data_IF_578699130853
#
_entry.id   IF_578699130853
#
_cell.length_a   1.000
_cell.length_b   1.000
_cell.length_c   1.000
_cell.angle_alpha   90.00
_cell.angle_beta   90.00
_cell.angle_gamma   90.00
#
_symmetry.space_group_name_H-M   'P 1'
#
loop_
_entity.id
_entity.type
_entity.pdbx_description
1 polymer ?
#
# COMPACT_ATOMS: atom_id res chain seq x y z
N UNK A 1 -6.37 -41.18 11.37
CA UNK A 1 -5.39 -41.51 12.72
C UNK A 1 -3.49 -41.73 11.39
N UNK A 2 -2.92 -41.07 12.15
CA UNK A 2 -1.86 -41.03 12.80
C UNK A 2 -0.89 -42.52 12.57
N UNK A 3 0.81 -42.30 12.38
CA UNK A 3 1.55 -41.44 12.83
C UNK A 3 3.04 -41.62 11.73
N UNK A 4 3.31 -40.80 11.24
CA UNK A 4 5.13 -40.24 11.30
C UNK A 4 6.09 -41.35 11.42
N UNK A 5 7.18 -42.08 10.83
CA UNK A 5 8.44 -41.61 10.80
C UNK A 5 9.32 -41.44 9.52
N UNK A 6 10.18 -40.09 9.69
CA UNK A 6 11.19 -40.14 8.36
C UNK A 6 12.00 -39.56 9.09
N UNK A 7 13.23 -40.30 9.53
CA UNK A 7 15.03 -40.34 9.78
C UNK A 7 16.03 -39.96 9.10
N UNK A 8 16.36 -38.82 9.29
CA UNK A 8 18.10 -38.69 9.25
C UNK A 8 19.19 -39.72 8.63
N UNK A 9 19.49 -39.70 7.23
CA UNK A 9 20.77 -39.65 7.17
C UNK A 9 21.44 -39.17 5.72
N UNK A 10 22.37 -38.40 6.05
CA UNK A 10 23.59 -38.10 5.21
C UNK A 10 24.65 -37.63 5.77
N UNK A 11 25.96 -39.06 5.45
CA UNK A 11 26.94 -38.40 6.16
C UNK A 11 28.29 -37.52 5.57
N UNK A 12 28.72 -36.78 5.77
CA UNK A 12 29.87 -36.16 5.20
C UNK A 12 30.91 -36.86 3.54
N UNK A 13 31.34 -35.89 3.27
CA UNK A 13 32.59 -36.38 2.26
C UNK A 13 33.43 -34.94 3.08
N UNK A 14 34.63 -35.28 3.14
CA UNK A 14 35.83 -34.25 3.93
C UNK A 14 36.39 -33.20 2.82
N UNK A 15 37.09 -32.17 3.45
CA UNK A 15 38.33 -32.03 3.10
C UNK A 15 38.82 -30.83 4.50
N UNK A 16 40.07 -31.44 5.18
CA UNK A 16 40.83 -30.48 6.09
C UNK A 16 42.30 -29.42 5.55
N UNK A 17 41.60 -28.14 6.07
CA UNK A 17 42.77 -27.49 6.54
C UNK A 17 42.36 -26.14 7.11
N UNK A 18 43.01 -25.88 8.49
CA UNK A 18 44.01 -26.68 9.26
C UNK A 18 45.33 -25.34 9.59
N UNK A 19 44.91 -24.56 10.49
CA UNK A 19 45.72 -23.65 11.69
C UNK A 19 45.31 -23.93 12.97
N UNK A 20 46.55 -23.36 13.66
CA UNK A 20 46.43 -23.49 15.18
C UNK A 20 45.88 -23.13 16.08
N UNK A 21 45.38 -23.50 16.86
CA UNK A 21 45.33 -22.71 18.09
C UNK A 21 46.63 -22.23 19.06
N UNK A 22 46.80 -21.12 19.72
CA UNK A 22 47.57 -20.54 20.73
C UNK A 22 47.03 -20.28 21.66
N UNK A 23 46.49 -20.78 22.75
CA UNK A 23 45.99 -20.49 24.48
C UNK A 23 46.93 -20.09 25.56
N UNK A 24 47.02 -18.92 26.47
CA UNK A 24 47.91 -19.62 27.83
C UNK A 24 46.94 -18.45 28.93
N UNK A 25 46.85 -19.10 29.62
CA UNK A 25 46.31 -18.49 30.94
C UNK A 25 46.54 -17.66 31.17
N UNK A 26 46.25 -17.38 32.94
CA UNK A 26 46.12 -15.76 33.61
C UNK A 26 45.96 -14.25 33.87
N UNK A 27 45.62 -13.75 34.18
CA UNK A 27 44.36 -13.72 35.65
C UNK A 27 43.71 -12.58 35.47
N UNK A 28 42.88 -12.09 37.00
CA UNK A 28 42.59 -12.41 38.03
C UNK A 28 41.28 -12.65 38.62
N UNK A 29 41.05 -13.05 40.11
CA UNK A 29 39.89 -12.20 40.57
C UNK A 29 39.67 -10.89 41.18
N UNK A 30 38.32 -10.51 41.20
CA UNK A 30 37.56 -9.15 42.16
C UNK A 30 36.24 -9.55 41.50
N UNK A 31 35.33 -9.42 42.63
CA UNK A 31 35.25 -9.47 43.92
C UNK A 31 34.02 -8.73 44.83
N UNK A 32 33.12 -8.77 44.73
CA UNK A 32 32.30 -7.93 45.42
C UNK A 32 30.94 -8.86 45.45
N UNK A 33 30.37 -9.16 46.46
CA UNK A 33 28.89 -9.76 46.73
C UNK A 33 28.61 -8.53 47.37
N UNK A 34 26.87 -8.65 47.53
CA UNK A 34 26.27 -7.31 48.03
C UNK A 34 24.85 -8.28 48.14
N UNK A 35 24.43 -8.04 49.70
CA UNK A 35 23.27 -8.93 49.75
C UNK A 35 21.77 -8.81 49.54
N UNK A 36 20.98 -9.55 49.94
CA UNK A 36 19.45 -9.60 49.60
C UNK A 36 18.71 -8.95 50.87
N UNK A 37 17.83 -7.67 50.55
CA UNK A 37 16.97 -7.10 51.16
C UNK A 37 15.56 -6.72 50.75
N UNK A 38 14.13 -7.37 50.66
CA UNK A 38 13.28 -7.21 50.55
C UNK A 38 12.43 -5.83 51.22
N UNK A 39 11.70 -5.36 50.23
CA UNK A 39 10.82 -4.51 51.06
C UNK A 39 9.37 -4.41 49.90
N UNK A 40 8.39 -4.85 50.24
CA UNK A 40 7.10 -4.85 49.52
C UNK A 40 6.81 -3.60 49.37
N UNK A 41 5.40 -3.66 48.57
CA UNK A 41 4.08 -2.81 48.30
C UNK A 41 4.79 -1.67 47.43
N UNK A 42 4.08 -1.00 46.04
CA UNK A 42 2.71 -0.88 46.15
C UNK A 42 2.39 -1.74 44.88
N UNK A 43 1.08 -1.92 44.40
CA UNK A 43 0.13 -2.94 43.77
C UNK A 43 0.10 -2.38 42.45
N UNK A 44 -0.18 -2.87 40.96
CA UNK A 44 -0.54 -2.66 39.64
C UNK A 44 -1.89 -1.74 39.34
N UNK A 45 -1.74 -1.32 38.63
CA UNK A 45 -3.39 -0.44 37.58
C UNK A 45 -2.84 -0.89 36.02
N UNK A 46 -3.39 -1.69 35.15
CA UNK A 46 -3.32 -1.85 34.78
C UNK A 46 -4.60 -1.30 33.47
N UNK A 47 -4.26 -0.60 32.77
CA UNK A 47 -5.51 0.27 32.41
C UNK A 47 -5.94 -0.21 31.07
N UNK A 48 -6.85 -1.10 30.84
CA UNK A 48 -8.06 -1.98 29.79
C UNK A 48 -9.28 -1.80 30.30
N UNK A 49 -10.14 -0.67 29.64
CA UNK A 49 -11.81 -0.91 29.87
C UNK A 49 -12.51 -0.99 28.73
N UNK A 50 -13.66 -1.66 28.70
CA UNK A 50 -14.66 -2.17 27.67
C UNK A 50 -15.85 -2.25 28.67
N UNK A 51 -16.76 -1.16 28.60
CA UNK A 51 -18.48 -1.03 28.39
C UNK A 51 -19.01 -1.92 29.92
N UNK A 52 -19.28 -1.57 30.80
CA UNK A 52 -21.10 -2.00 30.73
C UNK A 52 -21.86 -1.27 31.84
N UNK A 53 -23.38 -0.87 31.63
CA UNK A 53 -24.22 -0.53 33.22
C UNK A 53 -24.50 1.08 32.92
N UNK A 54 -25.29 1.88 33.00
CA UNK A 54 -26.78 1.80 32.67
C UNK A 54 -27.53 2.02 34.40
N UNK A 55 -28.36 2.88 34.41
CA UNK A 55 -29.46 2.99 35.58
C UNK A 55 -30.35 4.42 34.86
N UNK A 56 -31.51 3.96 35.46
CA UNK A 56 -32.76 4.68 34.93
C UNK A 56 -33.80 5.96 35.70
N UNK A 57 -33.89 7.08 34.92
CA UNK A 57 -35.72 6.97 36.28
C UNK A 57 -36.58 8.42 35.05
N UNK A 58 -37.46 7.80 34.98
CA UNK A 58 -38.92 8.16 33.87
C UNK A 58 -39.12 9.76 34.26
N UNK A 59 -40.11 10.03 33.28
CA UNK A 59 -41.53 9.30 33.40
C UNK A 59 -42.47 10.00 31.90
N UNK A 60 -43.44 9.32 31.35
CA UNK A 60 -45.01 9.99 30.98
C UNK A 60 -44.69 10.73 30.05
N UNK A 61 -45.45 11.34 29.02
CA UNK A 61 -46.74 10.44 28.48
C UNK A 61 -47.89 11.12 27.07
N UNK A 62 -48.57 10.95 26.27
CA UNK A 62 -49.21 9.50 25.71
C UNK A 62 -49.82 9.62 24.72
N UNK A 63 -50.01 8.39 24.01
CA UNK A 63 -50.87 7.98 23.18
C UNK A 63 -51.53 8.89 21.54
N UNK A 64 -51.99 8.06 20.36
CA UNK A 64 -52.11 8.81 19.01
C UNK A 64 -52.23 7.72 17.86
N UNK A 65 -53.07 6.51 17.85
CA UNK A 65 -53.65 5.77 16.68
C UNK A 65 -52.96 5.45 15.56
N UNK A 66 -53.21 4.33 14.95
CA UNK A 66 -52.48 3.59 13.71
C UNK A 66 -53.05 3.30 12.65
N UNK A 67 -52.92 3.78 11.26
CA UNK A 67 -53.65 3.77 9.92
C UNK A 67 -52.62 2.37 9.41
N UNK A 68 -53.93 1.56 8.41
CA UNK A 68 -52.80 0.09 8.40
C UNK A 68 -52.98 0.71 6.26
N UNK A 69 -52.22 -0.20 5.83
CA UNK A 69 -52.34 -0.75 4.88
C UNK A 69 -51.68 -2.23 4.81
N UNK A 70 -51.94 -3.44 3.43
CA UNK A 70 -51.27 -5.11 4.03
C UNK A 70 -50.82 -5.23 2.41
N UNK A 71 -50.12 -6.62 1.92
CA UNK A 71 -49.90 -7.07 1.05
C UNK A 71 -50.79 -8.35 0.31
N UNK A 72 -50.30 -8.89 -0.46
CA UNK A 72 -49.50 -9.57 -1.38
C UNK A 72 -49.39 -9.64 -2.80
N UNK A 73 -48.17 -10.04 -3.31
CA UNK A 73 -47.52 -11.38 -4.21
C UNK A 73 -48.49 -11.99 -5.56
N UNK A 74 -47.93 -12.01 -6.41
CA UNK A 74 -48.50 -13.04 -7.54
C UNK A 74 -49.22 -13.42 -8.37
N UNK A 75 -49.03 -14.95 -9.05
CA UNK A 75 -48.41 -14.09 -10.67
C UNK A 75 -49.98 -14.94 -11.55
N UNK A 76 -48.94 -14.86 -13.30
CA UNK A 76 -49.19 -16.46 -14.23
C UNK A 76 -48.95 -16.15 -15.35
N UNK A 77 -48.78 -16.56 -16.39
CA UNK A 77 -48.66 -16.10 -17.91
C UNK A 77 -49.71 -16.77 -18.79
N UNK A 78 -49.68 -16.94 -19.76
CA UNK A 78 -50.21 -17.63 -20.93
C UNK A 78 -49.46 -17.33 -22.31
N UNK A 79 -49.46 -17.97 -23.50
CA UNK A 79 -48.93 -18.14 -24.47
C UNK A 79 -50.03 -18.24 -25.42
N UNK A 80 -49.89 -17.70 -26.86
CA UNK A 80 -50.08 -18.12 -28.50
C UNK A 80 -49.10 -17.14 -29.33
N UNK A 81 -49.56 -17.83 -30.87
CA UNK A 81 -48.76 -17.63 -31.49
C UNK A 81 -49.39 -16.60 -32.96
N UNK A 82 -48.93 -16.51 -34.08
CA UNK A 82 -48.50 -17.69 -35.31
C UNK A 82 -48.08 -16.47 -36.58
N UNK A 83 -47.14 -16.99 -36.77
CA UNK A 83 -46.48 -17.13 -38.40
C UNK A 83 -46.24 -15.93 -39.83
N UNK A 84 -44.95 -16.23 -40.18
CA UNK A 84 -45.04 -16.15 -41.82
C UNK A 84 -45.10 -14.69 -42.19
N UNK A 85 -44.40 -14.32 -43.63
CA UNK A 85 -43.61 -14.97 -44.98
C UNK A 85 -42.49 -13.74 -44.76
N UNK A 86 -41.45 -14.43 -45.59
CA UNK A 86 -41.10 -13.61 -46.70
C UNK A 86 -38.96 -13.62 -47.20
N UNK A 87 -39.15 -14.56 -48.26
CA UNK A 87 -38.18 -14.98 -48.64
C UNK A 87 -37.00 -13.73 -49.67
N UNK A 88 -35.62 -13.98 -50.09
CA UNK A 88 -34.65 -13.06 -50.46
C UNK A 88 -34.90 -12.75 -51.91
N UNK A 89 -34.36 -11.47 -52.08
CA UNK A 89 -33.47 -11.71 -53.67
C UNK A 89 -32.46 -11.88 -53.58
N UNK A 90 -32.20 -12.21 -55.33
CA UNK A 90 -30.42 -11.97 -55.42
C UNK A 90 -30.48 -11.59 -57.05
N UNK A 91 -29.28 -11.82 -57.58
CA UNK A 91 -28.99 -11.82 -59.18
C UNK A 91 -28.26 -10.58 -59.65
N UNK A 92 -27.16 -10.86 -60.01
CA UNK A 92 -26.34 -11.73 -60.54
C UNK A 92 -25.02 -11.35 -61.20
N UNK A 93 -24.13 -12.26 -61.51
CA UNK A 93 -22.41 -11.85 -62.49
C UNK A 93 -21.37 -11.61 -61.83
N UNK A 94 -20.10 -12.82 -62.05
CA UNK A 94 -19.68 -13.48 -62.96
C UNK A 94 -18.45 -12.69 -63.76
N UNK A 95 -17.56 -12.68 -64.09
CA UNK A 95 -16.38 -14.28 -63.43
C UNK A 95 -15.47 -14.59 -64.07
N UNK A 96 -14.12 -14.84 -63.77
CA UNK A 96 -13.13 -15.24 -64.93
C UNK A 96 -12.12 -15.33 -63.41
N UNK A 97 -10.74 -16.69 -63.52
CA UNK A 97 -9.57 -17.17 -62.86
C UNK A 97 -7.97 -16.81 -63.31
N UNK A 98 -7.42 -17.35 -62.60
CA UNK A 98 -6.38 -16.85 -61.89
C UNK A 98 -4.96 -16.17 -62.27
N UNK A 99 -4.42 -15.37 -61.63
CA UNK A 99 -2.99 -15.21 -62.01
C UNK A 99 -2.02 -15.37 -60.53
N UNK A 100 -1.22 -16.17 -60.97
CA UNK A 100 -0.09 -16.17 -59.92
C UNK A 100 0.95 -15.56 -60.13
N UNK A 101 1.08 -14.77 -59.00
CA UNK A 101 2.20 -14.18 -58.43
C UNK A 101 2.95 -14.25 -57.04
N UNK A 102 4.13 -14.67 -56.76
CA UNK A 102 4.76 -15.35 -56.19
C UNK A 102 5.49 -14.14 -55.96
N UNK A 103 5.84 -13.33 -54.42
CA UNK A 103 6.68 -12.44 -53.96
C UNK A 103 7.26 -13.09 -53.06
N UNK A 104 8.14 -12.50 -52.83
CA UNK A 104 9.64 -13.01 -51.76
C UNK A 104 8.76 -12.19 -50.37
N UNK A 105 9.16 -12.48 -48.91
CA UNK A 105 8.93 -11.60 -48.13
C UNK A 105 10.70 -11.43 -47.82
N UNK A 106 10.95 -10.46 -48.09
CA UNK A 106 12.66 -9.91 -47.53
C UNK A 106 12.10 -8.50 -47.56
N UNK A 107 12.22 -8.06 -45.87
CA UNK A 107 12.33 -6.81 -45.89
C UNK A 107 12.50 -5.38 -46.48
N UNK A 108 11.31 -4.87 -46.21
CA UNK A 108 11.47 -3.34 -45.63
C UNK A 108 10.26 -2.74 -45.26
N UNK A 109 10.72 -2.03 -44.36
CA UNK A 109 9.57 -1.14 -43.09
C UNK A 109 9.37 0.06 -43.84
N UNK A 110 7.93 -0.42 -44.33
CA UNK A 110 7.61 0.85 -45.05
C UNK A 110 5.75 1.10 -44.91
N UNK A 111 5.35 1.35 -43.58
CA UNK A 111 3.37 1.19 -43.19
C UNK A 111 3.12 2.91 -43.98
N UNK A 112 2.47 2.49 -44.66
CA UNK A 112 1.81 2.97 -45.96
C UNK A 112 0.55 3.75 -44.68
N UNK A 113 0.28 5.10 -44.82
CA UNK A 113 -0.75 5.86 -43.99
C UNK A 113 -1.87 6.48 -44.13
N UNK A 114 -2.84 5.29 -44.13
CA UNK A 114 -4.20 6.03 -44.66
C UNK A 114 -4.42 6.79 -43.61
N UNK A 115 -5.78 8.23 -44.19
CA UNK A 115 -5.80 9.06 -43.42
C UNK A 115 -7.25 8.82 -42.65
N UNK A 116 -7.64 9.17 -41.57
CA UNK A 116 -8.88 8.90 -40.79
C UNK A 116 -8.89 9.05 -39.82
N UNK A 117 -8.12 8.59 -38.35
CA UNK A 117 -7.80 7.98 -37.43
C UNK A 117 -7.32 9.22 -36.41
N UNK A 118 -7.65 9.25 -35.74
CA UNK A 118 -6.57 10.68 -34.07
C UNK A 118 -5.20 10.25 -33.94
N UNK A 119 -4.31 10.62 -35.61
CA UNK A 119 -3.04 10.74 -35.67
C UNK A 119 -2.19 10.21 -34.31
N UNK A 120 -2.40 8.74 -34.57
CA UNK A 120 -0.81 8.59 -33.45
C UNK A 120 -1.90 7.52 -31.88
N UNK A 121 -3.10 7.96 -31.87
CA UNK A 121 -3.54 6.59 -30.82
C UNK A 121 -3.97 5.13 -31.67
N UNK A 122 -3.39 4.37 -31.40
CA UNK A 122 -4.08 2.67 -31.83
C UNK A 122 -3.61 1.86 -30.69
N UNK A 123 -4.34 0.90 -31.02
CA UNK A 123 -4.01 -0.47 -29.76
C UNK A 123 -2.53 -0.74 -29.87
N UNK A 124 -1.57 -0.22 -30.59
CA UNK A 124 0.32 -0.68 -30.54
C UNK A 124 0.66 0.53 -29.54
N UNK A 125 0.76 1.79 -29.44
CA UNK A 125 0.82 2.75 -28.89
C UNK A 125 -0.17 3.18 -27.45
N UNK A 126 -1.40 2.70 -27.46
CA UNK A 126 -1.47 2.21 -26.08
C UNK A 126 -1.06 1.42 -25.39
N UNK A 127 -0.42 0.38 -26.02
CA UNK A 127 -0.13 -0.53 -24.81
C UNK A 127 1.13 -0.24 -24.61
N UNK A 128 2.50 0.52 -25.47
CA UNK A 128 3.44 0.97 -25.23
C UNK A 128 3.28 1.81 -24.01
N UNK A 129 2.51 2.86 -24.34
CA UNK A 129 1.79 3.72 -23.07
C UNK A 129 1.44 3.40 -21.97
N UNK A 130 1.15 2.06 -22.23
CA UNK A 130 1.01 1.07 -20.49
C UNK A 130 1.81 0.92 -20.09
N UNK A 131 2.73 0.13 -20.72
CA UNK A 131 3.95 -0.50 -20.20
C UNK A 131 4.75 0.96 -19.25
N UNK A 132 4.97 2.06 -19.99
CA UNK A 132 5.59 3.16 -19.77
C UNK A 132 4.66 3.71 -18.24
N UNK A 133 3.48 3.24 -18.35
CA UNK A 133 2.57 4.02 -16.93
C UNK A 133 2.81 3.23 -16.15
N UNK A 134 3.42 1.64 -16.03
CA UNK A 134 3.44 1.00 -15.00
C UNK A 134 4.79 1.38 -14.76
N UNK A 135 6.17 1.18 -15.61
CA UNK A 135 7.23 1.82 -15.41
C UNK A 135 7.20 2.80 -14.55
N UNK A 136 6.58 4.03 -14.38
CA UNK A 136 6.73 5.23 -13.72
C UNK A 136 5.93 4.85 -12.81
N UNK A 137 4.66 3.94 -12.51
CA UNK A 137 4.11 3.94 -11.18
C UNK A 137 4.78 2.96 -10.17
N UNK A 138 5.66 2.05 -10.61
CA UNK A 138 6.57 1.43 -10.31
C UNK A 138 7.80 2.08 -9.47
N UNK A 139 8.65 2.90 -9.92
CA UNK A 139 9.44 3.94 -10.00
C UNK A 139 9.31 4.81 -8.95
N UNK A 140 7.92 5.53 -9.54
CA UNK A 140 7.64 6.65 -8.45
C UNK A 140 6.40 6.71 -7.37
N UNK A 141 5.72 5.16 -7.31
CA UNK A 141 4.87 5.41 -6.28
C UNK A 141 3.16 5.88 -6.52
N UNK A 142 3.33 6.77 -7.33
CA UNK A 142 2.24 7.43 -7.93
C UNK A 142 1.68 7.67 -9.21
N UNK A 143 0.49 7.87 -9.50
CA UNK A 143 0.17 8.35 -10.94
C UNK A 143 0.76 9.36 -11.85
N UNK A 144 1.52 9.58 -12.67
CA UNK A 144 2.14 10.89 -13.33
C UNK A 144 0.78 11.62 -13.60
N UNK A 145 1.32 13.23 -13.98
CA UNK A 145 -0.03 14.43 -14.07
C UNK A 145 -0.58 14.30 -16.17
N UNK A 146 0.31 13.34 -16.67
CA UNK A 146 0.07 12.96 -18.18
C UNK A 146 0.75 11.99 -18.33
N UNK A 147 0.39 10.97 -19.73
CA UNK A 147 0.77 10.24 -20.09
C UNK A 147 1.53 10.32 -21.54
N UNK A 148 2.19 10.33 -22.43
CA UNK A 148 2.30 10.04 -23.83
C UNK A 148 1.41 8.78 -24.37
N UNK A 149 0.97 9.13 -25.46
CA UNK A 149 0.58 8.29 -26.38
C UNK A 149 0.47 8.73 -27.39
N UNK A 150 1.39 8.07 -28.32
CA UNK A 150 1.64 8.39 -29.73
C UNK A 150 1.63 9.78 -30.31
N UNK A 151 2.90 10.71 -29.70
CA UNK A 151 2.92 11.76 -29.36
C UNK A 151 1.93 13.24 -28.98
N UNK A 152 0.87 12.44 -28.55
CA UNK A 152 0.14 13.15 -27.93
C UNK A 152 0.16 12.92 -26.24
N UNK A 153 0.05 14.23 -25.61
CA UNK A 153 -0.33 14.30 -23.64
C UNK A 153 -1.52 14.06 -23.31
N UNK A 154 -1.70 13.06 -22.62
CA UNK A 154 -3.33 12.88 -22.31
C UNK A 154 -3.05 12.61 -20.35
N UNK A 155 -4.18 13.07 -19.39
CA UNK A 155 -4.35 12.83 -18.14
C UNK A 155 -4.50 11.70 -18.51
N UNK A 156 -4.57 10.97 -16.70
CA UNK A 156 -4.60 9.44 -16.84
C UNK A 156 -6.02 9.16 -16.98
N UNK A 157 -7.07 9.97 -16.56
CA UNK A 157 -8.58 9.80 -16.72
C UNK A 157 -8.62 9.55 -18.47
N UNK A 158 -8.25 10.47 -19.11
CA UNK A 158 -8.59 9.99 -20.86
C UNK A 158 -7.51 8.85 -21.10
N UNK A 159 -6.70 8.35 -20.69
CA UNK A 159 -5.68 7.47 -20.83
C UNK A 159 -6.70 6.22 -19.79
N UNK A 160 -6.99 6.36 -18.92
CA UNK A 160 -8.27 4.95 -18.66
C UNK A 160 -9.19 4.53 -19.47
N UNK A 161 -9.99 5.73 -20.05
CA UNK A 161 -10.66 5.62 -21.33
C UNK A 161 -10.63 4.74 -22.32
N UNK A 162 -9.26 5.66 -22.80
CA UNK A 162 -8.44 4.80 -24.12
C UNK A 162 -7.77 2.83 -23.47
N UNK A 163 -7.56 2.96 -22.49
CA UNK A 163 -6.97 1.66 -21.57
C UNK A 163 -8.05 0.79 -22.21
N UNK A 164 -9.28 0.98 -21.66
CA UNK A 164 -10.57 0.70 -21.23
C UNK A 164 -10.57 0.00 -22.42
N UNK A 165 -10.96 0.91 -23.33
CA UNK A 165 -11.33 0.66 -24.75
C UNK A 165 -10.64 -0.42 -25.34
N UNK A 166 -9.49 -0.50 -25.44
CA UNK A 166 -8.80 -1.72 -26.32
C UNK A 166 -8.50 -2.75 -25.37
N UNK A 167 -8.36 -2.71 -23.53
CA UNK A 167 -8.47 -4.19 -23.55
C UNK A 167 -9.95 -4.78 -23.54
N UNK A 168 -11.19 -3.99 -23.51
CA UNK A 168 -12.36 -4.78 -24.25
C UNK A 168 -12.43 -5.16 -25.72
N UNK A 169 -11.48 -4.24 -26.08
CA UNK A 169 -11.98 -4.83 -27.95
C UNK A 169 -10.75 -6.01 -28.04
N UNK A 170 -9.69 -6.19 -27.38
CA UNK A 170 -8.56 -7.31 -26.91
C UNK A 170 -9.28 -8.49 -26.40
N UNK A 171 -10.40 -8.17 -25.80
CA UNK A 171 -11.60 -9.52 -24.91
C UNK A 171 -12.47 -9.78 -26.22
N UNK A 172 -12.81 -8.58 -27.63
CA UNK A 172 -13.74 -9.67 -28.96
C UNK A 172 -14.68 -8.23 -29.22
N UNK A 173 -14.92 -7.43 -28.15
CA UNK A 173 -15.70 -6.44 -27.95
C UNK A 173 -15.31 -5.30 -29.40
N UNK A 174 -16.60 -4.44 -30.63
CA UNK A 174 -16.59 -3.68 -31.74
C UNK A 174 -16.41 -2.35 -30.59
N UNK A 175 -15.10 -2.21 -30.47
CA UNK A 175 -15.02 -0.43 -29.80
C UNK A 175 -14.23 0.22 -30.93
N UNK A 176 -13.89 1.38 -30.78
CA UNK A 176 -13.55 2.45 -31.90
C UNK A 176 -12.53 3.11 -30.08
N UNK A 177 -11.06 3.23 -30.80
CA UNK A 177 -10.08 3.88 -30.13
C UNK A 177 -10.52 5.29 -30.09
N UNK A 178 -11.54 6.05 -30.42
CA UNK A 178 -11.42 7.84 -30.20
C UNK A 178 -11.10 8.51 -29.06
N UNK A 179 -10.49 9.02 -29.14
CA UNK A 179 -10.13 9.85 -28.02
C UNK A 179 -11.22 11.25 -27.30
N UNK A 180 -11.89 11.33 -26.33
CA UNK A 180 -12.54 12.13 -25.74
C UNK A 180 -12.20 12.86 -24.70
N UNK A 181 -12.89 13.74 -24.36
CA UNK A 181 -12.66 14.57 -23.28
C UNK A 181 -13.34 13.32 -21.73
N UNK A 182 -12.43 13.54 -20.84
CA UNK A 182 -12.91 12.71 -19.69
C UNK A 182 -12.27 13.44 -18.26
N UNK A 183 -13.66 13.85 -17.63
CA UNK A 183 -12.63 14.55 -16.02
C UNK A 183 -11.90 13.48 -15.03
N UNK A 184 -11.48 13.99 -14.78
CA UNK A 184 -10.79 12.83 -13.18
C UNK A 184 -12.19 12.83 -12.80
N UNK A 185 -11.37 11.94 -11.26
CA UNK A 185 -12.07 11.29 -10.19
C UNK A 185 -11.69 12.41 -8.98
N UNK A 186 -13.40 13.34 -8.69
CA UNK A 186 -13.61 14.24 -8.03
C UNK A 186 -12.87 13.98 -6.38
N UNK A 187 -13.15 12.87 -6.37
CA UNK A 187 -12.95 12.45 -4.59
C UNK A 187 -12.61 10.77 -4.63
N UNK A 188 -11.94 10.63 -4.94
CA UNK A 188 -10.75 8.60 -5.08
C UNK A 188 -10.89 8.43 -3.60
N UNK A 189 -11.40 7.07 -3.87
CA UNK A 189 -11.67 6.70 -2.29
C UNK A 189 -11.57 4.64 -2.34
N UNK A 190 -11.73 4.21 -1.66
CA UNK A 190 -11.40 2.44 -1.51
C UNK A 190 -10.41 2.32 -1.30
N UNK A 191 -10.10 1.30 -0.83
CA UNK A 191 -8.71 0.20 -0.43
C UNK A 191 -7.93 -1.20 -0.71
N UNK A 192 -9.31 -1.83 -1.80
CA UNK A 192 -9.35 -3.07 -2.23
C UNK A 192 -8.12 -3.41 -3.50
N UNK A 193 -7.48 -4.60 -2.34
CA UNK A 193 -6.11 -5.23 -3.16
C UNK A 193 -6.30 -6.81 -3.13
N UNK A 194 -5.66 -7.31 -4.37
CA UNK A 194 -5.78 -8.78 -4.22
C UNK A 194 -6.04 -9.14 -5.99
N UNK A 195 -6.16 -10.67 -6.03
CA UNK A 195 -6.44 -10.64 -7.33
C UNK A 195 -7.68 -10.90 -8.21
N UNK A 196 -8.01 -10.61 -9.07
CA UNK A 196 -9.07 -10.32 -10.01
C UNK A 196 -8.92 -11.76 -10.87
N UNK A 197 -9.91 -12.37 -11.07
CA UNK A 197 -9.40 -13.60 -12.36
C UNK A 197 -10.03 -12.47 -14.03
N UNK A 198 -9.47 -13.46 -14.84
CA UNK A 198 -9.85 -12.37 -16.17
C UNK A 198 -11.48 -12.14 -16.29
N UNK A 199 -12.30 -12.94 -15.97
CA UNK A 199 -13.85 -12.76 -15.98
C UNK A 199 -14.02 -11.97 -14.97
N UNK A 200 -13.16 -11.53 -14.25
CA UNK A 200 -13.98 -10.41 -13.14
C UNK A 200 -13.15 -8.94 -13.49
N UNK A 201 -11.87 -8.62 -13.94
CA UNK A 201 -11.49 -7.84 -14.24
C UNK A 201 -12.01 -6.99 -16.08
N UNK A 202 -12.85 -8.20 -16.43
CA UNK A 202 -13.11 -7.53 -17.79
C UNK A 202 -14.78 -7.01 -17.54
N UNK A 203 -15.11 -7.78 -16.08
CA UNK A 203 -16.38 -7.38 -15.87
C UNK A 203 -16.53 -5.65 -14.96
N UNK A 204 -15.37 -5.54 -14.45
CA UNK A 204 -14.84 -3.81 -13.60
C UNK A 204 -14.89 -3.16 -14.92
N UNK A 205 -13.78 -3.53 -15.65
CA UNK A 205 -13.69 -2.60 -17.64
C UNK A 205 -15.34 -2.77 -17.82
N UNK A 206 -15.76 -3.14 -18.64
CA UNK A 206 -17.03 -2.65 -18.80
C UNK A 206 -17.95 -1.55 -17.84
N UNK A 207 -17.75 -2.35 -16.78
CA UNK A 207 -18.31 -1.24 -15.51
C UNK A 207 -17.80 0.22 -15.48
N UNK A 208 -16.42 0.11 -15.49
CA UNK A 208 -16.05 1.85 -15.96
C UNK A 208 -16.03 2.44 -16.94
N UNK A 209 -16.12 1.52 -17.86
CA UNK A 209 -16.47 2.57 -19.46
C UNK A 209 -17.46 2.91 -19.51
N UNK A 210 -18.94 2.17 -19.31
CA UNK A 210 -19.96 2.44 -19.27
C UNK A 210 -20.11 3.54 -17.97
N UNK A 211 -19.35 3.94 -17.06
CA UNK A 211 -19.38 4.57 -15.95
C UNK A 211 -18.97 6.40 -16.54
N UNK A 212 -18.03 6.15 -17.12
CA UNK A 212 -17.08 7.32 -17.90
C UNK A 212 -18.14 7.94 -19.02
N UNK A 213 -19.22 6.29 -20.25
CA UNK A 213 -19.81 7.13 -20.86
C UNK A 213 -20.79 7.94 -20.30
N UNK A 214 -21.74 7.92 -19.21
CA UNK A 214 -22.88 8.33 -18.20
C UNK A 214 -22.74 9.56 -18.18
N UNK A 215 -20.99 9.30 -17.03
CA UNK A 215 -20.96 10.65 -16.25
C UNK A 215 -19.78 11.85 -16.66
N UNK A 216 -19.28 10.84 -17.98
CA UNK A 216 -17.66 12.24 -18.50
C UNK A 216 -17.04 12.29 -17.62
N UNK A 217 -16.77 11.38 -17.21
CA UNK A 217 -15.05 11.55 -15.96
C UNK A 217 -15.52 10.33 -15.28
N UNK A 218 -14.22 9.90 -14.48
CA UNK A 218 -13.29 8.24 -14.13
C UNK A 218 -14.27 8.82 -12.82
N UNK A 219 -14.38 7.44 -12.21
CA UNK A 219 -15.02 6.97 -11.02
C UNK A 219 -14.52 7.16 -9.94
N UNK A 220 -14.75 7.60 -8.90
CA UNK A 220 -14.15 7.33 -7.32
C UNK A 220 -13.49 6.24 -6.93
N UNK A 221 -14.30 5.27 -7.41
CA UNK A 221 -13.69 4.03 -7.12
C UNK A 221 -14.77 2.70 -8.09
N UNK A 222 -14.65 1.06 -8.08
CA UNK A 222 -15.24 0.69 -8.94
C UNK A 222 -15.37 -0.49 -7.81
N UNK A 223 -16.82 -0.85 -7.43
CA UNK A 223 -16.65 -2.23 -6.48
C UNK A 223 -16.52 -3.11 -7.47
N UNK A 224 -15.98 -4.39 -6.82
CA UNK A 224 -15.69 -5.42 -7.33
C UNK A 224 -16.06 -6.95 -6.53
N UNK A 225 -15.22 -8.18 -6.96
CA UNK A 225 -15.55 -9.20 -6.02
C UNK A 225 -14.39 -9.03 -4.84
N UNK A 226 -13.58 -8.12 -5.01
CA UNK A 226 -12.34 -8.16 -3.78
C UNK A 226 -12.76 -6.77 -3.23
N UNK A 227 -13.72 -5.98 -3.55
CA UNK A 227 -14.43 -4.73 -2.38
C UNK A 227 -13.93 -4.18 -3.63
N UNK A 228 -14.26 -2.26 -3.26
CA UNK A 228 -13.81 -1.21 -3.59
C UNK A 228 -12.61 -0.55 -3.48
N UNK A 229 -12.20 -1.08 -5.24
CA UNK A 229 -11.02 -0.40 -6.14
C UNK A 229 -11.23 1.18 -5.79
N UNK A 230 -9.83 1.85 -5.96
CA UNK A 230 -9.49 3.38 -5.80
C UNK A 230 -9.18 3.63 -7.48
N UNK A 231 -9.57 4.22 -7.79
CA UNK A 231 -9.05 4.90 -9.11
C UNK A 231 -7.62 4.62 -9.63
N UNK A 232 -6.29 5.10 -8.37
CA UNK A 232 -5.53 4.75 -8.79
C UNK A 232 -5.29 2.99 -9.19
N UNK A 233 -5.52 1.79 -8.11
CA UNK A 233 -5.07 0.73 -8.04
C UNK A 233 -6.07 0.32 -9.30
N UNK A 234 -7.33 0.47 -9.84
CA UNK A 234 -7.58 0.44 -10.92
C UNK A 234 -6.58 1.15 -12.48
N UNK A 235 -6.11 1.90 -12.57
CA UNK A 235 -5.77 2.49 -13.53
C UNK A 235 -4.07 1.76 -13.69
N UNK A 236 -3.32 1.18 -12.55
CA UNK A 236 -2.44 0.41 -12.18
C UNK A 236 -2.94 -0.83 -13.03
N UNK A 237 -4.35 -1.30 -12.48
CA UNK A 237 -4.91 -2.61 -12.78
C UNK A 237 -4.84 -2.87 -14.18
N UNK A 238 -4.95 -1.79 -15.21
CA UNK A 238 -5.93 -2.05 -16.42
C UNK A 238 -4.41 -1.65 -16.89
N UNK A 239 -3.30 -0.84 -16.73
CA UNK A 239 -2.15 -0.81 -17.66
C UNK A 239 -1.33 -1.58 -17.84
N UNK A 240 -1.14 -2.75 -16.39
CA UNK A 240 -0.64 -4.14 -15.69
C UNK A 240 -1.04 -5.00 -17.00
N UNK A 241 -2.63 -5.23 -17.17
CA UNK A 241 -3.20 -6.32 -18.08
C UNK A 241 -2.77 -6.10 -19.40
N UNK A 242 -2.71 -4.91 -20.14
CA UNK A 242 -2.10 -4.17 -21.22
C UNK A 242 -0.77 -4.82 -21.53
N UNK A 243 0.41 -4.08 -20.84
CA UNK A 243 1.94 -4.21 -20.68
C UNK A 243 1.76 -5.95 -20.88
N UNK A 244 0.92 -6.64 -20.16
CA UNK A 244 1.32 -8.36 -19.94
C UNK A 244 0.58 -8.81 -21.39
N UNK A 245 -0.23 -8.10 -22.34
CA UNK A 245 -1.00 -8.26 -23.21
C UNK A 245 0.23 -8.02 -24.10
N UNK A 246 0.87 -6.68 -24.38
CA UNK A 246 2.06 -6.66 -25.45
C UNK A 246 2.85 -7.43 -25.15
N UNK A 247 3.61 -8.02 -24.54
CA UNK A 247 4.79 -8.99 -24.32
C UNK A 247 3.97 -10.18 -24.32
N UNK A 248 3.16 -11.01 -24.54
CA UNK A 248 2.44 -12.50 -24.16
C UNK A 248 1.33 -12.75 -25.42
N UNK A 249 1.01 -11.42 -25.89
CA UNK A 249 0.42 -11.87 -27.15
C UNK A 249 -1.21 -11.86 -26.68
N UNK A 250 -1.42 -11.99 -25.31
CA UNK A 250 -2.43 -12.60 -24.92
C UNK A 250 -3.25 -11.99 -23.47
N UNK A 251 -4.56 -11.57 -23.07
CA UNK A 251 -4.62 -11.22 -22.48
C UNK A 251 -4.70 -12.06 -20.91
N UNK A 252 -4.20 -11.80 -19.59
CA UNK A 252 -4.39 -12.33 -18.67
C UNK A 252 -4.89 -13.33 -18.02
N UNK A 253 -4.78 -14.43 -17.23
CA UNK A 253 -5.68 -14.92 -16.64
C UNK A 253 -6.20 -15.05 -14.82
N UNK A 254 -5.12 -13.97 -14.34
CA UNK A 254 -5.60 -12.82 -13.30
C UNK A 254 -4.83 -11.72 -13.66
N UNK A 255 -5.02 -10.45 -12.91
CA UNK A 255 -4.01 -9.19 -12.38
C UNK A 255 -4.25 -8.84 -10.85
N UNK A 256 -2.76 -8.79 -10.23
CA UNK A 256 -2.81 -8.54 -9.00
C UNK A 256 -3.40 -7.09 -8.88
N UNK A 257 -4.49 -6.43 -8.26
CA UNK A 257 -4.86 -5.01 -7.81
C UNK A 257 -3.66 -5.04 -6.54
N UNK A 258 -2.41 -3.96 -6.92
CA UNK A 258 -1.63 -3.78 -5.96
C UNK A 258 -2.30 -2.43 -5.39
N UNK A 259 -2.12 -1.65 -4.17
CA UNK A 259 -2.28 -0.44 -3.59
C UNK A 259 -1.33 0.57 -4.01
N UNK A 260 -2.18 1.26 -4.99
CA UNK A 260 -0.66 2.70 -5.57
C UNK A 260 -1.52 3.60 -5.08
N UNK A 261 -1.07 4.28 -3.91
CA UNK A 261 -1.32 5.57 -3.20
C UNK A 261 -1.94 7.13 -3.73
N UNK A 262 -3.30 7.18 -4.03
CA UNK A 262 -3.75 8.73 -4.28
C UNK A 262 -3.25 9.71 -3.54
N UNK A 263 -2.46 9.23 -2.71
CA UNK A 263 -1.51 10.03 -1.89
C UNK A 263 0.03 9.10 -1.56
N UNK A 264 0.78 8.94 -2.16
CA UNK A 264 2.06 8.91 -1.26
C UNK A 264 2.70 10.29 -0.51
N UNK A 265 2.27 11.08 -0.42
CA UNK A 265 2.18 12.53 0.37
C UNK A 265 1.37 12.26 1.61
N UNK A 266 2.41 12.90 2.81
CA UNK A 266 1.47 13.22 4.33
C UNK A 266 0.10 14.15 4.17
N UNK A 267 -1.18 13.83 4.67
CA UNK A 267 -1.88 14.76 4.43
C UNK A 267 -1.35 16.20 5.22
N UNK A 268 -1.56 17.58 4.36
CA UNK A 268 -1.32 18.54 4.44
C UNK A 268 -1.54 19.23 5.48
N UNK A 269 -2.45 18.88 6.13
CA UNK A 269 -2.61 19.10 7.87
C UNK A 269 -1.61 19.26 9.18
N UNK A 270 -1.34 17.67 8.25
CA UNK A 270 0.02 17.29 9.72
C UNK A 270 1.18 18.15 9.44
N UNK A 271 1.58 18.90 8.25
CA UNK A 271 2.74 19.87 8.25
C UNK A 271 2.82 20.73 9.13
N UNK A 272 1.77 21.45 9.62
CA UNK A 272 1.72 22.64 10.96
C UNK A 272 1.33 22.24 12.35
N UNK A 273 1.41 20.33 12.76
CA UNK A 273 1.80 20.24 14.05
C UNK A 273 2.88 20.45 14.69
N UNK A 274 2.77 21.06 16.09
CA UNK A 274 4.39 21.30 16.83
C UNK A 274 4.93 20.32 16.68
N UNK A 275 4.56 18.88 17.12
CA UNK A 275 5.63 18.08 16.90
C UNK A 275 6.52 17.51 15.93
N UNK A 276 6.16 18.28 14.24
CA UNK A 276 6.82 17.91 13.08
C UNK A 276 7.46 19.09 12.90
N UNK A 277 8.47 18.77 12.36
CA UNK A 277 9.40 19.85 12.38
C UNK A 277 9.87 20.11 10.59
N UNK A 278 10.14 21.32 10.09
CA UNK A 278 10.33 21.43 8.46
C UNK A 278 11.74 20.30 8.46
N UNK A 279 12.08 20.01 7.43
CA UNK A 279 13.26 19.62 6.50
C UNK A 279 14.26 20.97 5.95
N UNK A 280 15.21 20.80 6.08
CA UNK A 280 15.74 22.59 5.46
C UNK A 280 16.91 21.99 4.51
N UNK A 281 17.10 20.24 4.15
CA UNK A 281 18.01 20.20 3.31
C UNK A 281 18.99 19.76 3.85
N UNK A 282 19.49 19.07 5.09
CA UNK A 282 20.52 18.71 5.89
C UNK A 282 20.90 16.99 5.45
N UNK A 283 21.79 17.14 5.55
CA UNK A 283 22.61 15.20 4.34
C UNK A 283 21.86 14.21 5.24
N UNK A 284 20.92 13.50 5.11
CA UNK A 284 20.37 12.37 5.44
C UNK A 284 21.12 11.46 5.89
N UNK A 285 21.95 11.43 5.31
CA UNK A 285 23.48 10.05 5.37
C UNK A 285 23.67 9.77 6.77
N UNK A 286 23.75 10.33 7.99
CA UNK A 286 23.79 10.24 9.40
C UNK A 286 21.91 9.61 9.62
N UNK A 287 21.24 9.91 9.08
CA UNK A 287 19.88 9.32 9.52
C UNK A 287 19.13 8.42 8.71
N UNK A 288 20.04 7.67 7.68
CA UNK A 288 20.06 6.41 7.53
C UNK A 288 21.29 4.99 7.92
N UNK A 289 21.99 5.80 8.92
CA UNK A 289 23.15 4.58 9.26
C UNK A 289 22.94 4.05 10.23
N UNK A 290 23.23 2.84 10.51
CA UNK A 290 23.08 2.00 11.40
C UNK A 290 23.80 2.82 12.99
N UNK A 291 23.53 2.76 14.23
CA UNK A 291 24.23 2.74 15.50
C UNK A 291 23.87 1.76 16.84
N UNK A 292 24.74 1.71 17.69
CA UNK A 292 24.66 0.89 18.95
C UNK A 292 23.51 0.17 19.12
N UNK A 293 22.74 0.97 19.29
CA UNK A 293 21.20 0.72 19.60
C UNK A 293 19.96 0.35 18.97
N UNK A 294 19.97 1.00 17.63
CA UNK A 294 19.74 1.05 16.46
C UNK A 294 20.57 0.17 15.28
N UNK A 295 20.64 -1.16 15.32
CA UNK A 295 20.78 -2.22 14.36
C UNK A 295 19.99 -2.29 13.42
N UNK A 296 19.96 -1.35 12.22
CA UNK A 296 19.70 -1.44 11.02
C UNK A 296 20.01 -2.02 10.02
N UNK A 297 21.37 -3.03 10.41
CA UNK A 297 22.21 -3.88 9.46
C UNK A 297 21.80 -5.25 9.89
N UNK A 298 20.69 -5.31 10.97
CA UNK A 298 20.64 -6.55 11.44
C UNK A 298 19.33 -7.56 10.67
N UNK A 299 19.79 -8.99 10.41
CA UNK A 299 18.65 -9.55 9.79
C UNK A 299 17.30 -9.51 9.84
N UNK A 300 16.74 -9.78 11.12
CA UNK A 300 15.45 -9.85 11.78
C UNK A 300 15.22 -8.50 11.60
N UNK A 301 15.53 -7.12 11.61
CA UNK A 301 14.96 -5.74 11.55
C UNK A 301 15.08 -5.57 10.07
N UNK A 302 16.26 -6.34 8.97
CA UNK A 302 15.92 -6.17 7.36
C UNK A 302 14.34 -6.98 7.32
N UNK A 303 14.66 -8.21 7.78
CA UNK A 303 13.44 -9.27 7.01
C UNK A 303 12.19 -8.68 7.58
N UNK A 304 11.60 -7.84 8.50
CA UNK A 304 10.55 -7.24 9.13
C UNK A 304 9.98 -6.04 8.35
N UNK A 305 11.12 -5.69 8.18
CA UNK A 305 11.19 -3.98 7.06
C UNK A 305 10.85 -4.45 5.57
N UNK A 306 11.26 -5.22 5.08
CA UNK A 306 11.00 -5.67 4.08
C UNK A 306 9.85 -6.10 3.92
N UNK A 307 9.35 -6.97 4.60
CA UNK A 307 7.84 -7.51 5.14
C UNK A 307 6.57 -6.73 5.06
N UNK A 308 7.02 -5.71 6.54
CA UNK A 308 5.83 -4.43 6.34
C UNK A 308 5.86 -3.69 5.50
N UNK A 309 6.84 -3.79 4.45
CA UNK A 309 6.79 -2.98 3.29
C UNK A 309 6.71 -3.35 1.79
N UNK A 310 6.18 -4.46 1.42
CA UNK A 310 5.98 -5.45 0.68
C UNK A 310 4.86 -4.68 -0.12
N UNK A 311 5.00 -4.51 -1.15
CA UNK A 311 4.53 -3.62 -2.37
C UNK A 311 4.01 -2.09 -1.87
N UNK A 312 4.49 -1.97 -1.23
CA UNK A 312 4.61 -0.38 -0.67
C UNK A 312 5.52 0.51 -1.34
N UNK A 313 5.46 1.55 -2.11
CA UNK A 313 5.94 2.40 -2.99
C UNK A 313 6.27 3.51 -2.33
N UNK A 314 5.08 3.94 -1.71
CA UNK A 314 5.57 5.94 -1.28
C UNK A 314 6.02 5.68 -0.34
N UNK A 315 6.97 6.71 0.37
CA UNK A 315 7.86 6.58 1.66
C UNK A 315 6.50 7.31 3.18
N UNK A 316 5.66 7.78 2.52
CA UNK A 316 4.37 7.65 3.79
C UNK A 316 3.69 6.54 4.27
N UNK A 317 3.28 5.73 2.99
CA UNK A 317 2.75 4.26 3.72
C UNK A 317 3.72 3.18 4.49
N UNK A 318 5.10 3.35 3.62
CA UNK A 318 6.19 2.42 4.50
C UNK A 318 6.31 3.06 5.46
N UNK A 319 6.45 4.47 5.87
CA UNK A 319 6.58 4.35 7.34
C UNK A 319 5.20 4.45 7.82
N UNK A 320 3.61 4.77 7.58
CA UNK A 320 2.73 4.10 7.97
C UNK A 320 2.61 2.59 8.57
N UNK A 321 2.74 2.14 7.43
CA UNK A 321 3.13 0.63 7.89
C UNK A 321 3.74 -0.10 9.18
N UNK A 322 5.16 0.62 8.83
CA UNK A 322 6.00 0.55 10.12
C UNK A 322 5.67 1.23 11.63
N UNK A 323 4.75 2.29 11.48
CA UNK A 323 4.78 2.56 12.87
C UNK A 323 3.32 2.22 13.16
N UNK A 324 2.39 1.70 12.66
CA UNK A 324 1.15 1.06 13.11
C UNK A 324 1.65 -0.35 13.72
N UNK A 325 2.26 -0.99 13.09
CA UNK A 325 3.07 -2.25 13.58
C UNK A 325 4.27 -1.90 14.77
N UNK A 326 5.11 -1.13 14.62
CA UNK A 326 5.06 -0.62 16.23
C UNK A 326 4.26 -0.50 17.46
N UNK A 327 3.54 0.44 16.81
CA UNK A 327 2.53 0.62 18.21
C UNK A 327 1.35 -0.29 18.61
N UNK A 328 1.11 -1.09 17.23
CA UNK A 328 0.11 -2.67 17.65
C UNK A 328 0.99 -3.69 18.36
N UNK A 329 2.40 -3.51 17.92
CA UNK A 329 2.28 -5.01 18.23
C UNK A 329 4.23 -5.10 19.23
N UNK A 330 3.95 -4.25 20.05
CA UNK A 330 5.06 -3.87 21.09
C UNK A 330 4.37 -3.07 21.91
N UNK A 331 4.66 -3.75 23.47
CA UNK A 331 4.01 -3.97 24.76
C UNK A 331 4.58 -2.58 25.72
N UNK A 332 4.11 -1.25 26.12
CA UNK A 332 5.00 -0.41 27.08
C UNK A 332 5.21 -1.18 28.08
N UNK A 333 6.73 -0.56 28.43
CA UNK A 333 7.27 -1.21 30.12
C UNK A 333 7.83 -0.22 30.74
N UNK A 334 7.94 0.15 31.87
CA UNK A 334 8.45 1.48 31.89
C UNK A 334 9.53 1.10 32.90
N UNK A 335 10.89 1.99 32.29
CA UNK A 335 12.42 1.77 33.35
C UNK A 335 12.86 2.95 32.32
N UNK A 336 14.32 3.71 33.10
CA UNK A 336 14.93 4.72 32.69
C UNK A 336 16.02 3.87 31.18
N UNK A 337 16.32 5.09 30.48
CA UNK A 337 17.27 4.81 29.37
C UNK A 337 16.65 3.38 28.35
N UNK A 338 17.93 2.90 27.40
CA UNK A 338 17.55 1.92 26.63
C UNK A 338 17.75 1.05 27.45
N UNK A 339 17.49 -0.28 27.11
CA UNK A 339 17.07 -2.08 27.73
C UNK A 339 17.69 -2.35 26.84
N UNK A 340 17.33 -2.55 25.71
CA UNK A 340 17.14 -3.47 24.90
C UNK A 340 17.77 -3.34 23.32
N UNK A 341 18.03 -2.00 23.07
CA UNK A 341 17.39 -1.66 21.67
C UNK A 341 16.82 -1.93 20.50
N UNK A 342 16.98 -1.66 19.94
CA UNK A 342 15.91 -1.89 18.57
C UNK A 342 15.81 -3.93 17.98
N UNK A 343 17.12 -4.22 18.02
CA UNK A 343 16.80 -6.21 18.09
C UNK A 343 15.99 -6.52 18.97
N UNK A 344 16.40 -5.97 20.17
CA UNK A 344 15.82 -6.75 21.42
C UNK A 344 14.45 -6.17 21.83
N UNK A 345 13.88 -5.20 21.00
CA UNK A 345 12.33 -4.54 21.52
C UNK A 345 11.80 -5.58 20.38
N UNK A 346 12.33 -5.93 19.33
CA UNK A 346 11.79 -7.05 18.18
C UNK A 346 11.80 -8.15 18.58
N UNK A 347 12.72 -8.84 19.31
CA UNK A 347 12.71 -10.25 20.26
C UNK A 347 11.64 -10.13 21.40
N UNK A 348 11.68 -9.29 22.50
CA UNK A 348 11.26 -9.38 23.42
C UNK A 348 9.45 -8.78 23.40
N UNK A 349 9.54 -7.85 22.79
CA UNK A 349 8.10 -7.19 22.22
C UNK A 349 7.37 -6.37 23.41
N UNK A 350 8.53 -5.79 24.12
CA UNK A 350 8.28 -4.96 25.11
C UNK A 350 9.72 -3.85 25.20
N UNK A 351 9.01 -2.48 25.55
CA UNK A 351 10.01 -1.73 25.55
C UNK A 351 9.52 0.00 26.43
N UNK A 352 10.65 0.72 26.69
CA UNK A 352 10.04 2.12 27.24
C UNK A 352 9.78 2.79 25.98
N UNK A 353 9.47 4.13 26.11
CA UNK A 353 10.04 5.26 24.74
C UNK A 353 11.42 5.45 24.41
N UNK A 354 12.40 5.15 24.78
CA UNK A 354 13.57 4.82 23.86
C UNK A 354 13.91 3.79 23.33
N UNK A 355 13.47 2.53 23.72
CA UNK A 355 13.59 1.03 22.76
C UNK A 355 12.34 1.40 21.82
N UNK A 356 11.55 1.68 22.17
CA UNK A 356 10.38 1.86 20.80
C UNK A 356 10.74 2.89 19.87
N UNK A 357 11.73 3.51 20.28
CA UNK A 357 12.03 4.47 18.87
C UNK A 357 13.27 4.05 18.33
N UNK A 358 14.20 3.51 19.46
CA UNK A 358 15.26 2.57 18.35
C UNK A 358 14.72 1.35 17.58
N UNK A 359 13.53 0.69 17.67
CA UNK A 359 12.66 -0.21 16.77
C UNK A 359 12.47 0.92 15.61
N UNK A 360 11.62 1.53 15.80
CA UNK A 360 11.18 2.33 14.50
C UNK A 360 11.83 2.97 13.86
N UNK A 361 13.33 3.93 14.43
CA UNK A 361 14.44 4.31 13.47
C UNK A 361 15.21 3.60 13.16
N UNK A 362 15.44 2.20 13.51
CA UNK A 362 15.76 1.24 12.80
C UNK A 362 15.02 0.53 11.52
N UNK A 363 13.39 0.23 11.66
CA UNK A 363 12.67 -0.24 10.61
C UNK A 363 12.64 0.76 9.37
N UNK A 364 12.66 2.19 9.87
CA UNK A 364 12.46 3.03 8.85
C UNK A 364 13.72 3.30 8.39
N UNK A 365 14.92 3.14 8.61
CA UNK A 365 16.09 2.97 7.79
C UNK A 365 16.79 1.48 7.26
N UNK A 366 16.10 0.95 7.66
CA UNK A 366 16.33 -0.06 7.02
C UNK A 366 15.12 0.02 5.56
N UNK A 367 14.11 0.29 5.45
CA UNK A 367 13.35 0.79 4.65
C UNK A 367 14.05 1.76 3.83
N UNK A 368 15.53 2.15 4.42
CA UNK A 368 15.85 3.83 3.40
C UNK A 368 15.45 4.65 3.60
N UNK A 369 14.35 5.00 4.51
CA UNK A 369 13.72 6.33 4.42
C UNK A 369 14.13 7.12 6.14
N UNK A 370 14.71 8.17 6.14
CA UNK A 370 15.67 8.92 6.89
C UNK A 370 14.85 8.85 7.96
N UNK A 371 15.61 8.65 9.31
CA UNK A 371 14.63 8.67 10.86
C UNK A 371 15.69 9.36 11.81
N UNK A 372 15.25 9.92 12.41
CA UNK A 372 16.18 10.61 13.77
C UNK A 372 15.32 10.40 15.19
N UNK A 373 15.91 11.00 16.55
CA UNK A 373 15.71 10.75 17.54
C UNK A 373 15.24 12.20 18.44
N UNK A 374 14.34 12.01 18.95
CA UNK A 374 14.05 13.64 19.13
C UNK A 374 13.60 13.25 20.71
N UNK A 375 14.70 13.99 21.52
CA UNK A 375 14.38 14.00 23.29
C UNK A 375 13.87 14.69 24.09
N UNK A 376 13.21 14.88 24.73
CA UNK A 376 12.53 16.35 25.19
C UNK A 376 11.80 15.82 26.86
N UNK A 377 11.17 17.38 27.18
CA UNK A 377 9.96 16.80 28.36
C UNK A 377 8.64 17.26 27.92
N UNK A 378 7.78 16.07 27.83
CA UNK A 378 6.45 16.11 27.48
C UNK A 378 5.49 15.98 28.74
N UNK A 379 4.70 16.95 28.61
CA UNK A 379 3.29 16.48 29.66
C UNK A 379 1.86 15.62 29.55
N UNK A 380 1.60 14.26 29.88
CA UNK A 380 1.12 13.41 29.29
C UNK A 380 -0.63 13.84 29.41
N UNK A 381 -1.47 12.75 29.22
CA UNK A 381 -3.16 13.07 28.75
C UNK A 381 -3.34 12.67 30.22
N UNK A 382 -2.63 12.00 30.94
CA UNK A 382 -2.85 12.03 32.55
C UNK A 382 -2.41 13.00 33.79
N UNK A 383 -2.16 14.13 33.12
CA UNK A 383 -1.50 15.54 33.48
C UNK A 383 0.22 14.99 33.93
N UNK A 384 0.96 14.33 34.18
CA UNK A 384 2.16 13.62 34.24
C UNK A 384 2.89 14.11 33.55
N UNK A 385 4.10 14.96 33.92
CA UNK A 385 5.60 15.36 33.15
C UNK A 385 6.67 14.68 33.28
N UNK A 386 7.04 14.16 32.04
CA UNK A 386 8.29 13.21 31.97
C UNK A 386 8.80 13.64 31.26
N UNK A 387 10.48 12.88 31.51
CA UNK A 387 11.45 12.90 30.33
C UNK A 387 11.23 11.88 29.37
N UNK A 388 11.02 12.14 27.81
CA UNK A 388 10.69 11.30 26.44
C UNK A 388 11.29 11.58 25.79
N UNK A 389 11.31 10.35 24.66
CA UNK A 389 12.11 10.02 23.95
C UNK A 389 11.14 9.75 22.03
N UNK A 390 10.97 10.35 21.46
CA UNK A 390 10.02 9.51 20.10
C UNK A 390 10.82 9.60 18.76
N UNK A 391 10.72 8.93 17.84
CA UNK A 391 11.16 8.91 16.65
C UNK A 391 10.71 10.40 15.68
N UNK A 392 11.49 10.79 14.57
CA UNK A 392 11.13 11.37 13.57
C UNK A 392 11.51 10.82 12.34
N UNK A 393 10.21 11.01 11.41
CA UNK A 393 10.86 10.40 10.19
C UNK A 393 10.34 10.83 8.73
N UNK A 394 11.61 11.48 7.61
CA UNK A 394 11.45 12.02 6.54
C UNK A 394 10.79 11.61 5.53
N UNK A 395 9.92 12.60 5.39
CA UNK A 395 9.32 12.29 4.23
C UNK A 395 8.75 13.59 3.38
N UNK A 396 9.23 13.88 2.60
CA UNK A 396 9.50 14.82 1.60
C UNK A 396 10.40 15.96 2.04
N UNK A 397 9.27 17.48 2.76
CA UNK A 397 9.89 17.78 3.27
C UNK A 397 9.46 18.47 4.52
N UNK A 398 9.28 17.03 5.27
CA UNK A 398 8.77 17.36 6.99
C UNK A 398 9.53 16.08 7.41
N UNK A 399 9.84 16.39 8.50
CA UNK A 399 9.76 15.18 9.21
C UNK A 399 8.98 14.96 10.71
N UNK A 400 8.18 14.05 10.54
CA UNK A 400 7.27 13.86 11.31
C UNK A 400 6.98 12.83 12.35
N UNK A 401 6.53 13.08 13.19
CA UNK A 401 6.66 12.32 14.81
C UNK A 401 5.73 11.27 15.10
N UNK A 402 6.80 10.18 15.23
CA UNK A 402 6.67 8.85 15.19
C UNK A 402 6.44 8.20 16.91
N UNK A 403 5.80 9.26 17.57
CA UNK A 403 5.50 8.27 18.73
C UNK A 403 4.71 7.38 18.89
N UNK A 404 5.12 5.92 19.11
CA UNK A 404 4.35 4.53 18.89
C UNK A 404 4.20 4.18 20.33
N UNK A 405 4.38 4.68 21.44
CA UNK A 405 4.11 4.51 22.83
C UNK A 405 2.48 4.39 23.24
N UNK A 406 1.41 4.86 22.57
CA UNK A 406 0.40 4.81 22.79
C UNK A 406 -0.42 4.31 21.57
N UNK A 407 -1.65 3.56 22.03
CA UNK A 407 -3.04 3.49 20.76
C UNK A 407 -3.51 4.79 20.30
N UNK A 408 -3.17 6.04 21.25
CA UNK A 408 -3.71 7.54 20.77
C UNK A 408 -2.96 7.85 19.73
N UNK A 409 -1.63 7.40 19.34
CA UNK A 409 -0.89 8.05 18.25
C UNK A 409 -1.43 7.95 16.77
N UNK A 410 -0.52 8.23 15.99
CA UNK A 410 -0.71 8.26 14.33
C UNK A 410 0.20 9.33 13.91
N UNK A 411 0.68 8.04 12.93
CA UNK A 411 2.10 8.93 12.12
C UNK A 411 2.04 10.57 11.73
N UNK A 412 2.80 11.19 12.45
CA UNK A 412 2.68 12.71 12.68
C UNK A 412 1.54 13.66 13.21
N UNK A 413 1.25 12.82 14.08
CA UNK A 413 -0.14 13.09 14.91
C UNK A 413 0.20 12.34 16.39
N UNK A 414 0.76 12.90 17.04
CA UNK A 414 0.91 12.95 18.53
C UNK A 414 -0.06 12.98 19.56
N UNK A 415 -0.86 12.45 20.75
CA UNK A 415 -2.17 12.82 20.80
C UNK A 415 -2.30 11.94 22.49
N UNK A 416 -0.87 11.31 23.29
CA UNK A 416 -0.56 11.04 24.22
C UNK A 416 -0.24 12.02 25.50
N UNK A 417 0.56 13.19 25.04
CA UNK A 417 0.67 14.41 25.54
C UNK A 417 0.39 15.39 24.81
N UNK A 418 1.03 16.68 25.80
CA UNK A 418 0.58 18.01 24.99
C UNK A 418 1.85 18.29 23.79
N UNK A 419 1.78 18.57 22.81
CA UNK A 419 2.47 18.44 21.82
C UNK A 419 2.55 20.87 21.40
N UNK A 420 2.03 21.17 22.39
CA UNK A 420 2.35 22.52 22.26
C UNK A 420 3.22 22.86 23.63
N UNK A 421 3.55 22.23 24.54
CA UNK A 421 4.36 22.88 25.72
C UNK A 421 5.34 21.24 25.75
N UNK A 422 6.00 20.97 25.13
CA UNK A 422 6.95 19.44 24.67
C UNK A 422 8.13 21.15 24.85
N UNK A 423 8.92 20.27 26.12
CA UNK A 423 10.65 21.40 25.69
C UNK A 423 11.40 20.36 25.30
N UNK A 424 11.77 20.83 24.21
CA UNK A 424 13.21 19.77 23.48
C UNK A 424 14.24 20.15 24.10
N UNK A 425 14.76 18.71 24.12
CA UNK A 425 16.29 18.83 24.77
C UNK A 425 17.41 18.58 23.84
N UNK A 426 16.87 17.69 22.60
CA UNK A 426 17.60 17.97 21.30
C UNK A 426 16.78 16.82 20.32
N UNK A 427 18.05 16.71 19.48
CA UNK A 427 17.61 15.96 18.21
C UNK A 427 18.30 15.34 17.32
N UNK A 428 18.56 14.04 17.25
CA UNK A 428 19.48 13.10 17.39
C UNK A 428 19.77 11.82 15.97
N UNK A 429 20.94 11.38 15.73
CA UNK A 429 21.28 10.36 14.93
C UNK A 429 21.43 9.33 15.31
N UNK A 430 22.10 9.20 16.89
CA UNK A 430 22.47 8.46 17.79
C UNK A 430 22.22 8.76 18.93
N UNK A 431 21.38 8.56 20.25
CA UNK A 431 21.08 8.82 21.49
C UNK A 431 22.26 8.81 22.16
N UNK A 432 22.41 9.97 23.08
CA UNK A 432 24.11 9.87 23.73
C UNK A 432 23.73 8.64 24.99
N UNK A 433 23.01 8.30 25.07
CA UNK A 433 22.74 7.41 26.58
C UNK A 433 21.86 6.21 26.37
#
# INVERSE_FOLDING_TARGET
MRYVCMLLACMLLMNTAGYAVAADNTASVAGYTVEEQCSEHSQCELMNESETGSLDTGEQSTAGDPGKNESPCTPDADETTVTESGGPLNVNGSSSSPGSVTVNLENSTGTVRAAGDSAGITSVTIREAAADLVKYIETHGKLPATVSVGGQKLDTARFLDLMLKDLLKLAGSRISLTLRTVGNAPNPSGSATGKLSKSAYLKVASSVLKFIDSNRRAPNYVSSAIGKISYDNLVYAVASILTFQGSSGRLPNYVTVKKISTSTAPPASLRNRAENDPYTGESTSRYLAATANCQVNDQAIKSLAANLTAGLTGAWDKATAIFNWVRDRISYSFYYNTRYGAVGTLRYRTGNCVDHSHLLVALFRASGIAARYVHGTCTFTSGNTYGHVWAQVLVGDTWYAADATSSKNSLGAVNSWNTATANIRGIYASLPF
#
